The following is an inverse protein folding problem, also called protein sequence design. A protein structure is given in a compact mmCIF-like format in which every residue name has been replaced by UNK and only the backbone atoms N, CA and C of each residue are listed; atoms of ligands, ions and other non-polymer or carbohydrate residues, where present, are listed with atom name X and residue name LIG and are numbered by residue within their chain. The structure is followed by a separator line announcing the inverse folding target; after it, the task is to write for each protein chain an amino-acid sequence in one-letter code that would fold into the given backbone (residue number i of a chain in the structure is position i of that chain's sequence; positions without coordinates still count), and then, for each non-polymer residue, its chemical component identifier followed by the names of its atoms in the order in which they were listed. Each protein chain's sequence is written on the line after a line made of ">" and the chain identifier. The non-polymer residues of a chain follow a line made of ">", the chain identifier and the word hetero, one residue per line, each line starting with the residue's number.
data_IF_871523251310
#
_entry.id   IF_871523251310
#
_cell.length_a   1.000
_cell.length_b   1.000
_cell.length_c   1.000
_cell.angle_alpha   90.00
_cell.angle_beta   90.00
_cell.angle_gamma   90.00
#
_symmetry.space_group_name_H-M   'P 1'
#
loop_
_entity.id
_entity.type
_entity.pdbx_description
1 polymer ?
#
# COMPACT_ATOMS: atom_id res chain seq x y z
N UNK A 1 7.84 14.52 15.13
CA UNK A 1 7.54 14.69 13.88
C UNK A 1 5.98 13.61 13.51
N UNK A 2 5.63 14.52 12.30
CA UNK A 2 3.71 14.15 12.09
C UNK A 2 4.16 12.43 12.01
N UNK A 3 2.99 11.92 12.80
CA UNK A 3 3.05 10.26 12.19
C UNK A 3 1.27 10.41 11.64
N UNK A 4 1.56 9.18 10.80
CA UNK A 4 -0.10 9.12 10.03
C UNK A 4 -0.92 8.12 10.49
N UNK A 5 -1.90 7.74 10.34
CA UNK A 5 -2.58 6.91 10.84
C UNK A 5 -2.88 6.03 9.52
N UNK A 6 -2.41 4.77 9.35
CA UNK A 6 -2.96 3.54 8.31
C UNK A 6 -3.94 2.67 8.33
N UNK A 7 -5.00 2.87 8.03
CA UNK A 7 -5.96 2.33 7.47
C UNK A 7 -5.59 1.27 6.12
N UNK A 8 -6.92 -0.05 6.27
CA UNK A 8 -6.32 -0.63 5.38
C UNK A 8 -7.81 -0.74 4.56
N UNK A 9 -8.26 -0.91 3.66
CA UNK A 9 -9.84 -1.15 3.48
C UNK A 9 -9.55 -2.87 3.17
N UNK A 10 -10.96 -3.20 3.39
CA UNK A 10 -11.79 -4.34 3.84
C UNK A 10 -11.17 -5.36 2.77
N UNK A 11 -11.14 -5.31 1.61
CA UNK A 11 -10.71 -5.70 -0.15
C UNK A 11 -9.66 -5.73 0.06
N UNK A 12 -8.63 -5.18 0.76
CA UNK A 12 -6.99 -4.61 0.72
C UNK A 12 -6.84 -6.28 1.68
N UNK A 13 -7.48 -6.16 2.84
CA UNK A 13 -6.88 -6.98 3.95
C UNK A 13 -7.16 -8.65 3.57
N UNK A 14 -8.61 -8.66 3.05
CA UNK A 14 -8.60 -10.08 2.14
C UNK A 14 -7.61 -10.31 0.88
N UNK A 15 -7.10 -9.69 0.35
CA UNK A 15 -6.06 -9.50 -0.85
C UNK A 15 -4.48 -9.69 0.28
N UNK A 16 -4.03 -9.30 1.06
CA UNK A 16 -3.24 -9.28 1.82
C UNK A 16 -3.46 -10.74 2.22
N UNK A 17 -4.47 -11.43 3.11
CA UNK A 17 -4.47 -12.63 3.76
C UNK A 17 -4.69 -14.19 2.84
N UNK A 18 -4.83 -13.26 1.64
CA UNK A 18 -4.50 -14.79 0.03
C UNK A 18 -3.25 -14.90 -0.32
N UNK A 19 -2.19 -14.02 0.21
CA UNK A 19 -1.08 -14.15 -0.46
C UNK A 19 -0.49 -15.65 0.13
N UNK A 20 0.10 -16.40 -0.53
CA UNK A 20 -0.09 -18.13 0.11
C UNK A 20 1.33 -18.18 1.39
N UNK A 21 2.13 -17.10 0.88
CA UNK A 21 3.28 -17.41 1.67
C UNK A 21 3.69 -16.72 3.12
N UNK A 22 3.68 -17.26 4.14
CA UNK A 22 3.86 -16.24 5.34
C UNK A 22 4.57 -15.19 5.38
N UNK A 23 5.80 -15.30 4.92
CA UNK A 23 6.71 -14.75 4.94
C UNK A 23 6.82 -13.32 4.03
N UNK A 24 5.51 -13.60 2.83
CA UNK A 24 5.53 -12.32 2.30
C UNK A 24 4.42 -11.51 2.67
N UNK A 25 3.64 -11.88 3.53
CA UNK A 25 2.41 -11.53 4.03
C UNK A 25 3.17 -10.42 5.20
N UNK A 26 4.18 -11.21 6.02
CA UNK A 26 5.25 -9.96 6.32
C UNK A 26 5.21 -8.88 6.28
N UNK A 27 5.94 -9.30 5.43
CA UNK A 27 6.97 -8.59 4.30
C UNK A 27 6.08 -7.28 4.25
N UNK A 28 4.90 -7.19 3.62
CA UNK A 28 4.14 -6.36 2.86
C UNK A 28 3.12 -5.44 4.48
N UNK A 29 3.36 -6.12 5.54
CA UNK A 29 2.38 -5.78 6.63
C UNK A 29 3.38 -4.81 6.77
N UNK A 30 4.94 -4.82 6.91
CA UNK A 30 5.51 -4.54 7.70
C UNK A 30 6.37 -2.98 7.11
N UNK A 31 5.75 -3.51 5.53
CA UNK A 31 5.76 -1.89 4.78
C UNK A 31 4.73 -1.19 4.83
N UNK A 32 2.97 -1.77 4.84
CA UNK A 32 2.44 -0.86 5.21
C UNK A 32 2.45 -0.14 6.88
N UNK A 33 3.31 -0.64 7.61
CA UNK A 33 3.38 -0.18 8.89
C UNK A 33 4.68 1.29 8.87
N UNK A 34 5.36 0.79 8.23
CA UNK A 34 5.99 1.91 7.90
C UNK A 34 5.51 3.11 7.08
N UNK A 35 4.53 3.08 6.40
CA UNK A 35 3.99 4.47 5.92
C UNK A 35 3.20 5.29 6.73
N UNK A 36 3.33 4.60 7.93
CA UNK A 36 2.57 5.68 9.42
C UNK A 36 3.70 6.57 9.78
N UNK A 37 4.95 6.24 9.49
CA UNK A 37 6.38 7.24 9.33
C UNK A 37 6.68 8.51 8.36
N UNK A 38 6.82 7.03 7.22
CA UNK A 38 7.04 8.17 6.25
C UNK A 38 6.45 7.12 4.85
N UNK A 39 4.81 8.08 4.90
CA UNK A 39 3.95 7.75 3.60
C UNK A 39 4.59 7.92 2.30
N UNK A 40 5.62 8.48 1.75
CA UNK A 40 6.40 8.65 0.57
C UNK A 40 8.05 8.37 0.77
N UNK A 41 8.40 7.10 1.17
CA UNK A 41 9.35 6.17 0.57
C UNK A 41 9.93 5.88 -0.56
N UNK A 42 11.35 6.16 -0.22
CA UNK A 42 11.78 5.51 -1.12
C UNK A 42 11.34 4.45 -2.47
N UNK A 43 11.53 4.88 -3.61
CA UNK A 43 10.67 4.00 -4.90
C UNK A 43 8.95 4.03 -4.79
N UNK A 44 8.23 4.89 -3.61
CA UNK A 44 7.01 5.60 -3.83
C UNK A 44 7.04 5.87 -5.10
N UNK A 45 5.91 5.47 -6.23
CA UNK A 45 5.71 5.96 -7.54
C UNK A 45 3.84 6.80 -7.56
N UNK A 46 3.67 8.06 -7.51
CA UNK A 46 2.60 8.94 -7.45
C UNK A 46 1.80 8.15 -9.01
N UNK A 47 0.26 7.63 -8.96
CA UNK A 47 -0.01 6.98 -9.69
C UNK A 47 -0.88 8.36 -10.64
N UNK A 48 -1.24 8.23 -12.29
CA UNK A 48 -1.91 9.56 -12.80
C UNK A 48 -2.86 9.84 -12.15
N UNK A 49 -3.56 11.00 -11.82
CA UNK A 49 -5.02 11.60 -11.78
C UNK A 49 -5.31 11.50 -10.36
N UNK A 50 -5.03 11.02 -9.42
CA UNK A 50 -5.69 10.67 -8.05
C UNK A 50 -4.26 11.19 -7.43
N UNK A 51 -4.86 11.12 -5.64
CA UNK A 51 -3.76 11.06 -5.11
C UNK A 51 -3.66 9.64 -4.16
N UNK A 52 -3.18 8.90 -5.17
CA UNK A 52 -2.71 7.72 -5.03
C UNK A 52 -1.25 7.26 -5.51
N UNK A 53 -1.20 6.40 -4.55
CA UNK A 53 0.80 6.00 -4.58
C UNK A 53 0.87 4.48 -4.67
N UNK A 54 2.12 4.06 -5.55
CA UNK A 54 2.69 2.27 -4.88
C UNK A 54 3.60 2.35 -4.88
N UNK A 55 4.09 1.20 -3.69
CA UNK A 55 4.73 1.01 -3.40
C UNK A 55 4.78 -0.78 -4.10
N UNK A 56 5.97 -0.78 -3.81
CA UNK A 56 6.58 -2.17 -4.20
C UNK A 56 7.41 -3.15 -3.30
N UNK A 57 7.02 -4.45 -2.83
CA UNK A 57 7.65 -5.14 -1.76
C UNK A 57 7.45 -7.16 -2.62
N UNK A 58 8.54 -7.36 -3.15
CA UNK A 58 8.97 -8.22 -4.35
C UNK A 58 8.10 -8.43 -5.27
N UNK A 59 7.50 -9.05 -5.26
CA UNK A 59 6.35 -9.53 -6.93
C UNK A 59 4.97 -8.70 -6.61
N UNK A 60 5.04 -7.93 -5.38
CA UNK A 60 3.48 -7.43 -4.76
C UNK A 60 3.80 -5.84 -4.97
N UNK A 61 2.44 -5.43 -4.98
CA UNK A 61 2.32 -3.77 -5.30
C UNK A 61 1.68 -3.76 -4.23
N UNK A 62 1.23 -2.56 -3.73
CA UNK A 62 0.70 -1.74 -2.68
C UNK A 62 0.01 -0.38 -2.94
N UNK A 63 -1.18 -0.71 -3.18
CA UNK A 63 -1.59 0.90 -3.58
C UNK A 63 -2.19 1.17 -2.32
N UNK A 64 -1.84 2.69 -2.49
CA UNK A 64 -2.60 3.73 -1.54
C UNK A 64 -2.79 5.12 -1.41
N UNK A 65 -3.59 5.96 -0.51
CA UNK A 65 -3.50 7.13 -0.89
C UNK A 65 -3.43 7.52 0.47
N UNK A 66 -2.77 8.96 0.58
CA UNK A 66 -2.78 9.69 1.25
C UNK A 66 -3.32 10.92 1.59
N UNK A 67 -3.48 11.09 2.71
CA UNK A 67 -4.27 12.52 3.17
C UNK A 67 -3.50 13.44 4.12
N UNK A 68 -2.30 14.17 3.38
CA UNK A 68 -1.52 15.04 3.97
C UNK A 68 -1.80 15.81 5.84
N UNK A 69 -3.28 16.39 5.27
CA UNK A 69 -4.15 17.34 6.04
C UNK A 69 -4.63 16.37 7.10
N UNK A 70 -5.11 15.38 7.16
CA UNK A 70 -5.15 14.72 7.88
C UNK A 70 -4.51 13.64 8.77
N UNK A 71 -2.96 13.28 8.39
CA UNK A 71 -2.52 12.71 8.88
C UNK A 71 -3.00 10.97 8.40
N UNK A 72 -3.18 10.35 6.86
CA UNK A 72 -4.56 9.17 6.97
C UNK A 72 -3.73 8.79 5.82
N UNK A 73 -3.25 7.52 6.23
CA UNK A 73 -2.96 6.59 4.58
C UNK A 73 -3.98 5.56 4.72
N UNK A 74 -4.55 5.01 3.48
CA UNK A 74 -5.36 3.73 3.46
C UNK A 74 -4.78 3.69 2.12
N UNK A 75 -4.92 1.94 2.40
CA UNK A 75 -4.17 1.00 2.16
C UNK A 75 -5.42 0.18 0.40
N UNK A 76 -5.69 0.66 -0.36
CA UNK A 76 -6.65 0.25 -1.24
C UNK A 76 -6.14 -0.71 -1.57
N UNK A 77 -5.20 -1.21 -2.22
CA UNK A 77 -4.63 -2.81 -2.89
C UNK A 77 -3.62 -3.08 -2.58
N UNK A 78 -3.73 -4.47 -2.40
CA UNK A 78 -2.85 -5.32 -2.03
C UNK A 78 -2.82 -6.30 -3.08
N UNK A 79 -1.63 -6.59 -4.25
CA UNK A 79 -2.04 -7.42 -5.53
C UNK A 79 -0.74 -7.76 -6.03
N UNK A 80 -0.40 -9.30 -6.66
CA UNK A 80 0.47 -9.11 -7.46
C UNK A 80 0.58 -8.19 -8.31
N UNK A 81 1.90 -8.00 -8.71
CA UNK A 81 2.71 -7.11 -10.21
C UNK A 81 1.77 -7.09 -11.42
N UNK A 82 0.74 -8.46 -11.35
CA UNK A 82 0.13 -8.48 -12.84
C UNK A 82 -1.55 -7.70 -12.76
N UNK A 83 -1.73 -8.17 -11.32
CA UNK A 83 -2.97 -7.99 -10.97
C UNK A 83 -3.28 -6.65 -10.75
N UNK A 84 -2.62 -5.60 -10.44
CA UNK A 84 -2.58 -4.53 -9.55
C UNK A 84 -2.61 -3.24 -11.35
N UNK A 85 -1.63 -3.85 -11.79
CA UNK A 85 -1.64 -3.05 -13.43
C UNK A 85 -2.92 -3.48 -14.29
N UNK A 86 -3.81 -4.72 -13.89
CA UNK A 86 -5.31 -4.99 -14.54
C UNK A 86 -6.39 -3.86 -14.43
N UNK A 87 -6.58 -3.43 -13.23
CA UNK A 87 -7.28 -2.52 -12.36
C UNK A 87 -7.05 -1.10 -12.31
N UNK A 88 -6.82 -0.92 -13.96
CA UNK A 88 -6.83 0.50 -14.31
C UNK A 88 -6.11 1.48 -13.77
N UNK A 89 -4.64 0.88 -13.73
CA UNK A 89 -3.72 1.84 -13.17
C UNK A 89 -3.61 2.31 -14.60
#
# INVERSE_FOLDING_TARGET
>A
MARFEVFIKPSAVKELEAIPFKKDRQRIASRIRRLAENPRPPGCQKLSGRDRFRIRQGVYRIVYSIQDEQLVVVVIKVGHRKDVYRDGS
#
